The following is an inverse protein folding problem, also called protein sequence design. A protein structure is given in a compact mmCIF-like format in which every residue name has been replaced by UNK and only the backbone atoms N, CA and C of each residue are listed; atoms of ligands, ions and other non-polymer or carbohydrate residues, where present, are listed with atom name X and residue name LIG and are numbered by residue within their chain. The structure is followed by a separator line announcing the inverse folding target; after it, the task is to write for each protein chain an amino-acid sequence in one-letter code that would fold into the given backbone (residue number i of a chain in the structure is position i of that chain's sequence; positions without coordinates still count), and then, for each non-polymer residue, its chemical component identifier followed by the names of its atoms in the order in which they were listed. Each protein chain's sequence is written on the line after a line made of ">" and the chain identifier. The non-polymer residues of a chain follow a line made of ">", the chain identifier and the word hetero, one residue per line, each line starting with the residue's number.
data_IF_921454508813
#
_entry.id   IF_921454508813
#
_cell.length_a   1.000
_cell.length_b   1.000
_cell.length_c   1.000
_cell.angle_alpha   90.00
_cell.angle_beta   90.00
_cell.angle_gamma   90.00
#
_symmetry.space_group_name_H-M   'P 1'
#
loop_
_entity.id
_entity.type
_entity.pdbx_description
1 polymer ?
#
# COMPACT_ATOMS: atom_id res chain seq x y z
N UNK A 1 -1.54 -6.05 7.11
CA UNK A 1 -2.81 -6.65 6.26
C UNK A 1 -2.27 -5.65 5.32
N UNK A 2 -2.29 -6.13 3.66
CA UNK A 2 -2.05 -4.68 2.71
C UNK A 2 -3.56 -5.01 2.05
N UNK A 3 -4.26 -3.97 2.13
CA UNK A 3 -6.03 -4.14 1.53
C UNK A 3 -5.98 -4.40 0.02
N UNK A 4 -6.74 -4.92 -0.49
CA UNK A 4 -6.93 -5.69 -1.99
C UNK A 4 -6.92 -4.23 -2.79
N UNK A 5 -7.86 -3.65 -2.41
CA UNK A 5 -7.97 -1.73 -2.71
C UNK A 5 -6.89 -1.44 -3.71
N UNK A 6 -5.96 -1.62 -3.00
CA UNK A 6 -4.60 -0.83 -3.23
C UNK A 6 -3.77 -1.57 -4.88
N UNK A 7 -4.20 -2.55 -5.14
CA UNK A 7 -3.56 -3.26 -6.50
C UNK A 7 -4.75 -2.93 -7.82
N UNK A 8 -3.68 -2.34 -8.30
CA UNK A 8 -4.37 -2.16 -9.84
C UNK A 8 -5.11 -3.15 -11.06
N UNK A 9 -5.02 -4.20 -10.81
CA UNK A 9 -5.55 -5.44 -11.59
C UNK A 9 -6.84 -5.47 -11.52
N UNK A 10 -7.12 -4.73 -13.07
CA UNK A 10 -8.63 -4.82 -13.11
C UNK A 10 -9.44 -6.60 -13.89
N UNK A 11 -8.15 -7.56 -13.62
CA UNK A 11 -8.78 -9.04 -14.02
C UNK A 11 -8.34 -9.64 -12.12
N UNK A 12 -9.62 -9.34 -11.82
CA UNK A 12 -9.71 -10.18 -10.67
C UNK A 12 -9.74 -11.64 -10.79
N UNK A 13 -9.74 -12.44 -11.53
CA UNK A 13 -9.26 -14.07 -11.94
C UNK A 13 -7.51 -13.89 -11.95
N UNK A 14 -7.38 -13.29 -13.05
CA UNK A 14 -6.06 -13.14 -12.81
C UNK A 14 -5.16 -12.67 -10.99
N UNK A 15 -5.94 -12.01 -10.69
CA UNK A 15 -5.19 -11.41 -9.51
C UNK A 15 -5.32 -12.68 -8.28
N UNK A 16 -6.50 -13.54 -8.43
CA UNK A 16 -7.07 -14.57 -7.97
C UNK A 16 -6.02 -15.53 -7.76
N UNK A 17 -5.48 -16.05 -9.40
CA UNK A 17 -4.53 -17.11 -9.28
C UNK A 17 -3.18 -16.79 -8.97
N UNK A 18 -2.61 -15.51 -9.03
CA UNK A 18 -1.77 -15.11 -8.70
C UNK A 18 -1.40 -14.80 -7.07
N UNK A 19 -2.53 -14.50 -6.29
CA UNK A 19 -2.21 -14.43 -5.03
C UNK A 19 -2.11 -15.71 -4.59
N UNK A 20 -2.99 -16.80 -5.24
CA UNK A 20 -2.98 -18.32 -5.17
C UNK A 20 -1.71 -18.98 -4.86
N UNK A 21 -1.16 -18.20 -5.95
CA UNK A 21 0.49 -18.65 -6.45
C UNK A 21 1.62 -18.45 -5.19
N UNK A 22 1.56 -17.56 -4.88
CA UNK A 22 2.01 -16.99 -3.87
C UNK A 22 1.56 -17.24 -2.48
N UNK A 23 0.29 -17.67 -2.44
CA UNK A 23 -0.15 -18.58 -0.99
C UNK A 23 0.55 -19.77 -0.95
N UNK A 24 0.38 -20.74 -1.62
CA UNK A 24 0.74 -21.70 -1.85
C UNK A 24 2.39 -21.68 -1.63
N UNK A 25 3.48 -21.27 -2.27
CA UNK A 25 4.64 -20.94 -1.43
C UNK A 25 5.06 -20.06 -0.34
N UNK A 26 4.04 -20.40 0.53
CA UNK A 26 3.95 -19.15 1.95
C UNK A 26 4.55 -18.01 1.92
N UNK A 27 4.55 -17.13 0.38
CA UNK A 27 4.88 -15.78 0.58
C UNK A 27 4.44 -14.88 1.01
N UNK A 28 3.13 -15.13 0.90
CA UNK A 28 1.60 -14.43 1.44
C UNK A 28 0.62 -15.02 2.10
N UNK A 29 -0.09 -14.46 3.39
CA UNK A 29 -1.13 -14.83 3.59
C UNK A 29 -2.50 -14.47 3.16
N UNK A 30 -3.77 -14.99 2.88
CA UNK A 30 -4.73 -14.62 2.61
C UNK A 30 -5.54 -14.10 4.20
N UNK A 31 -6.03 -12.66 4.07
CA UNK A 31 -7.45 -12.30 5.58
C UNK A 31 -8.37 -12.07 4.84
N UNK A 32 -9.39 -13.27 4.43
CA UNK A 32 -10.76 -13.11 3.50
C UNK A 32 -11.39 -12.01 4.60
N UNK A 33 -11.49 -11.25 5.92
CA UNK A 33 -12.18 -10.57 6.56
C UNK A 33 -11.64 -9.61 7.08
N UNK A 34 -10.59 -8.73 6.24
CA UNK A 34 -10.15 -8.00 5.80
C UNK A 34 -9.83 -7.46 4.82
N UNK A 35 -10.61 -8.59 3.80
CA UNK A 35 -10.07 -8.51 2.20
C UNK A 35 -8.40 -7.71 1.71
N UNK A 36 -7.93 -8.48 2.85
CA UNK A 36 -6.31 -8.41 2.93
C UNK A 36 -5.10 -9.37 2.63
N UNK A 37 -4.14 -8.67 2.18
CA UNK A 37 -3.01 -9.96 2.20
C UNK A 37 -2.16 -9.60 3.42
N UNK A 38 -1.50 -10.74 4.44
CA UNK A 38 -0.30 -10.29 4.64
C UNK A 38 0.85 -11.13 3.95
N UNK A 39 2.17 -10.03 4.45
CA UNK A 39 3.18 -11.01 3.73
C UNK A 39 4.22 -11.01 5.17
N UNK A 40 5.09 -12.01 4.93
CA UNK A 40 6.17 -12.21 6.44
C UNK A 40 6.88 -11.31 6.15
N UNK A 41 7.30 -10.96 7.41
CA UNK A 41 8.54 -9.78 7.53
C UNK A 41 9.80 -10.14 6.99
N UNK A 42 10.33 -11.75 6.97
CA UNK A 42 11.19 -11.85 5.81
C UNK A 42 11.05 -11.88 4.38
N UNK A 43 9.91 -12.20 4.35
CA UNK A 43 9.65 -11.83 2.47
C UNK A 43 9.99 -10.32 2.44
N UNK A 44 9.05 -9.37 2.68
CA UNK A 44 9.23 -8.33 2.78
C UNK A 44 10.47 -7.90 3.30
N UNK A 45 11.36 -7.69 3.72
CA UNK A 45 12.42 -7.93 3.46
C UNK A 45 13.39 -8.07 2.70
N UNK A 46 13.53 -9.17 1.71
CA UNK A 46 14.27 -10.26 0.87
C UNK A 46 13.64 -9.23 -0.05
N UNK A 47 12.50 -9.20 -0.29
CA UNK A 47 11.80 -8.71 -1.51
C UNK A 47 12.31 -6.97 -1.93
N UNK A 48 12.24 -6.31 -0.36
CA UNK A 48 13.35 -4.47 -0.24
C UNK A 48 14.50 -5.00 -0.83
N UNK A 49 15.02 -5.78 -0.15
CA UNK A 49 16.56 -5.57 -0.46
C UNK A 49 16.89 -5.96 -2.35
N UNK A 50 16.21 -6.80 -2.68
CA UNK A 50 16.25 -7.78 -3.93
C UNK A 50 15.99 -6.11 -4.89
N UNK A 51 14.79 -5.50 -4.49
CA UNK A 51 14.36 -4.38 -5.51
C UNK A 51 15.56 -2.80 -5.37
N UNK A 52 15.88 -3.23 -4.00
CA UNK A 52 17.12 -1.57 -3.87
C UNK A 52 18.51 -2.65 -4.90
N UNK A 53 18.61 -3.49 -5.00
CA UNK A 53 19.31 -4.26 -5.67
C UNK A 53 19.35 -3.99 -7.41
N UNK A 54 18.08 -3.78 -7.87
CA UNK A 54 18.01 -3.43 -9.02
C UNK A 54 17.52 -2.35 -9.13
N UNK A 55 17.70 -1.60 -8.64
CA UNK A 55 17.52 0.41 -8.56
C UNK A 55 15.94 0.53 -8.69
N UNK A 56 15.72 0.00 -8.37
CA UNK A 56 13.69 -0.18 -8.91
C UNK A 56 13.30 0.30 -7.81
N UNK A 57 13.80 -0.20 -6.32
CA UNK A 57 12.91 0.36 -5.52
C UNK A 57 12.35 2.10 -5.43
N UNK A 58 12.61 2.90 -5.95
CA UNK A 58 12.09 4.55 -5.97
C UNK A 58 11.28 4.43 -6.69
N UNK A 59 11.11 3.57 -8.31
CA UNK A 59 10.30 3.85 -8.86
C UNK A 59 8.94 2.51 -8.14
N UNK A 60 9.16 1.33 -7.51
CA UNK A 60 8.36 0.72 -7.00
C UNK A 60 7.19 1.84 -5.83
N UNK A 61 8.13 2.58 -4.99
CA UNK A 61 7.54 3.55 -4.19
C UNK A 61 7.05 4.59 -4.51
N UNK A 62 7.24 5.00 -5.50
CA UNK A 62 6.71 6.34 -6.63
C UNK A 62 4.83 6.07 -6.71
N UNK A 63 5.20 4.40 -7.33
CA UNK A 63 4.11 3.80 -8.20
C UNK A 63 3.05 3.52 -6.76
N UNK A 64 3.38 2.77 -5.25
CA UNK A 64 2.89 2.79 -4.98
C UNK A 64 2.36 4.05 -3.95
N UNK A 65 2.80 4.99 -4.10
CA UNK A 65 1.75 6.64 -3.45
C UNK A 65 1.28 6.87 -4.22
N UNK A 66 1.43 6.81 -5.45
CA UNK A 66 0.43 7.47 -6.70
C UNK A 66 -1.09 6.58 -6.40
N UNK A 67 -0.88 4.80 -6.12
CA UNK A 67 -2.30 4.01 -5.77
C UNK A 67 -2.50 4.43 -4.52
N UNK A 68 -1.96 4.81 -2.97
CA UNK A 68 -2.22 5.08 -2.02
C UNK A 68 -3.47 6.55 -2.56
N UNK A 69 -2.66 7.54 -3.13
CA UNK A 69 -3.76 8.78 -3.56
C UNK A 69 -4.65 8.52 -4.32
N UNK A 70 -4.45 7.67 -5.21
CA UNK A 70 -6.28 7.12 -6.07
C UNK A 70 -7.00 6.06 -4.98
N UNK A 71 -6.85 5.94 -4.24
CA UNK A 71 -7.65 5.33 -3.02
C UNK A 71 -7.69 5.83 -2.03
N UNK A 72 -7.08 6.52 -1.12
CA UNK A 72 -7.09 7.51 -0.37
C UNK A 72 -8.69 8.09 -0.64
N UNK A 73 -9.64 8.04 0.34
CA UNK A 73 -10.95 8.24 0.39
C UNK A 73 -11.14 9.75 0.74
N UNK A 74 -11.88 10.40 0.47
CA UNK A 74 -12.34 11.83 1.37
C UNK A 74 -12.10 11.88 2.71
N UNK A 75 -12.60 12.93 3.21
CA UNK A 75 -12.53 13.53 4.93
C UNK A 75 -13.67 13.25 5.29
N UNK A 76 -14.63 12.60 5.08
CA UNK A 76 -15.76 12.61 5.59
C UNK A 76 -15.60 11.38 6.53
N UNK A 77 -16.29 11.49 7.69
CA UNK A 77 -16.63 10.49 8.64
C UNK A 77 -16.99 9.28 8.44
N UNK A 78 -17.85 8.72 7.10
CA UNK A 78 -17.96 7.98 6.95
C UNK A 78 -16.99 7.12 6.27
N UNK A 79 -15.51 7.46 5.97
CA UNK A 79 -14.70 6.75 5.27
C UNK A 79 -13.85 6.22 6.68
N UNK A 80 -13.90 6.06 8.53
CA UNK A 80 -13.21 6.25 9.48
C UNK A 80 -13.02 4.83 9.22
N UNK A 81 -13.54 3.44 8.83
CA UNK A 81 -13.30 2.49 8.65
C UNK A 81 -12.10 2.30 7.30
N UNK A 82 -12.01 3.01 6.58
CA UNK A 82 -10.96 2.92 5.20
C UNK A 82 -9.85 3.64 6.03
N UNK A 83 -9.84 4.68 6.49
CA UNK A 83 -8.86 5.27 6.73
C UNK A 83 -7.92 4.65 7.86
N UNK A 84 -8.55 3.64 8.94
CA UNK A 84 -7.78 3.01 9.49
C UNK A 84 -6.83 2.18 9.01
N UNK A 85 -7.58 1.43 7.42
CA UNK A 85 -6.67 0.45 6.65
C UNK A 85 -5.79 0.80 6.46
N UNK A 86 -6.08 2.31 5.76
CA UNK A 86 -4.71 2.38 4.32
C UNK A 86 -3.69 3.63 5.13
N UNK A 87 -3.79 4.21 6.58
CA UNK A 87 -3.31 5.34 7.53
C UNK A 87 -1.60 4.11 7.34
N UNK A 88 -1.19 3.02 7.92
CA UNK A 88 0.08 2.44 8.33
C UNK A 88 0.40 2.16 7.11
N UNK A 89 0.02 2.15 5.72
CA UNK A 89 0.18 1.56 4.69
C UNK A 89 1.10 3.40 4.01
N UNK A 90 0.15 4.25 4.04
CA UNK A 90 0.58 5.63 3.67
C UNK A 90 1.55 6.39 4.38
N UNK A 91 2.02 5.74 5.69
CA UNK A 91 2.81 6.72 7.11
C UNK A 91 4.19 5.51 6.68
N UNK A 92 3.83 4.37 6.30
CA UNK A 92 4.65 3.90 5.41
C UNK A 92 5.73 3.87 4.40
N UNK A 93 4.71 4.39 3.17
CA UNK A 93 5.61 4.52 2.08
C UNK A 93 5.77 6.23 2.02
N UNK A 94 5.12 7.22 3.08
CA UNK A 94 5.72 8.46 3.12
C UNK A 94 7.10 8.34 3.86
N UNK A 95 7.43 7.41 4.52
CA UNK A 95 9.04 7.03 5.24
C UNK A 95 10.03 6.31 4.61
N UNK A 96 9.78 6.40 3.17
CA UNK A 96 10.51 6.62 2.39
C UNK A 96 10.84 7.87 1.64
N UNK A 97 12.01 8.53 1.76
CA UNK A 97 12.55 9.63 1.42
C UNK A 97 13.03 9.14 -0.19
N UNK A 98 12.66 9.46 -0.97
CA UNK A 98 12.80 9.50 -2.44
C UNK A 98 13.07 10.85 -3.20
N UNK A 99 13.90 11.55 -3.28
CA UNK A 99 14.24 12.68 -4.15
C UNK A 99 13.56 13.10 -5.89
N UNK A 100 13.52 11.60 -6.17
CA UNK A 100 12.63 11.78 -7.53
C UNK A 100 10.97 11.54 -7.37
N UNK A 101 10.17 12.53 -6.12
CA UNK A 101 9.33 12.40 -5.33
C UNK A 101 8.80 13.23 -4.79
N UNK A 102 9.64 13.46 -4.90
CA UNK A 102 9.46 15.50 -4.15
C UNK A 102 8.64 15.92 -5.45
N UNK A 103 7.13 15.63 -5.30
CA UNK A 103 6.26 16.30 -6.18
C UNK A 103 4.92 16.42 -5.16
N UNK A 104 3.84 17.09 -5.96
CA UNK A 104 2.38 17.02 -5.76
C UNK A 104 1.77 16.14 -4.93
N UNK A 105 1.95 14.79 -5.67
CA UNK A 105 1.31 13.66 -5.33
C UNK A 105 1.42 13.36 -3.88
N UNK A 106 2.89 13.82 -3.28
CA UNK A 106 3.36 14.04 -1.94
C UNK A 106 3.01 14.27 -0.97
N UNK A 107 2.87 16.23 -1.52
CA UNK A 107 2.52 16.73 -0.37
C UNK A 107 0.85 16.72 -0.46
N UNK A 108 -0.22 15.98 -1.43
CA UNK A 108 -1.42 15.87 -1.32
C UNK A 108 -1.50 14.29 -0.40
N UNK A 109 -0.57 13.47 -0.69
CA UNK A 109 -1.14 12.28 0.24
C UNK A 109 -0.57 12.81 1.92
N UNK A 110 0.42 13.61 1.75
CA UNK A 110 0.73 14.20 3.51
C UNK A 110 -0.48 14.82 3.57
N UNK A 111 -1.11 15.81 2.89
CA UNK A 111 -2.43 16.30 3.88
C UNK A 111 -3.46 15.15 3.67
N UNK A 112 -4.13 14.55 3.14
CA UNK A 112 -4.70 13.33 3.61
C UNK A 112 -4.35 12.57 4.36
N UNK A 113 -3.15 11.98 4.70
CA UNK A 113 -3.27 11.72 5.69
C UNK A 113 -3.14 12.36 7.44
N UNK A 114 -2.50 13.60 7.51
CA UNK A 114 -2.94 14.54 8.67
C UNK A 114 -4.41 15.10 8.83
N UNK A 115 -5.34 14.78 7.75
CA UNK A 115 -6.66 15.23 7.97
C UNK A 115 -7.39 14.00 8.70
N UNK A 116 -7.04 12.71 7.97
CA UNK A 116 -8.37 11.87 8.44
C UNK A 116 -7.29 11.33 9.75
N UNK A 117 -5.79 11.11 10.25
CA UNK A 117 -5.72 11.02 11.11
C UNK A 117 -5.80 12.24 12.24
N UNK A 118 -6.45 13.61 12.31
CA UNK A 118 -7.34 14.22 12.89
C UNK A 118 -8.69 14.22 13.20
N UNK A 119 -8.91 13.27 12.07
CA UNK A 119 -10.73 13.28 12.15
C UNK A 119 -10.99 12.05 12.36
N UNK A 120 -9.99 11.06 12.99
CA UNK A 120 -10.21 9.69 13.05
C UNK A 120 -10.19 9.62 14.92
N UNK A 121 -8.97 10.61 15.85
CA UNK A 121 -8.74 11.00 16.88
C UNK A 121 -9.93 11.39 17.61
#
# INVERSE_FOLDING_TARGET
>A
NIPFELFEEKNLEERGKMVQVLTKYALVTRRPEDSALDVHRLVHYALREWLQQQGRLSQQTKHALAQLLRVFPDHTHQNRSKWRRLLPHTKYALSYRCPEVEGDERSALTWNYAMASHSDG
#
